data_IF_922806529885
#
_entry.id   IF_922806529885
#
_cell.length_a   1.000
_cell.length_b   1.000
_cell.length_c   1.000
_cell.angle_alpha   90.00
_cell.angle_beta   90.00
_cell.angle_gamma   90.00
#
_symmetry.space_group_name_H-M   'P 1'
#
loop_
_entity.id
_entity.type
_entity.pdbx_description
1 polymer ?
#
# COMPACT_ATOMS: atom_id res chain seq x y z
N UNK A 1 4.52 25.11 -13.42
CA UNK A 1 4.36 23.27 -13.14
C UNK A 1 3.66 22.67 -12.22
N UNK A 2 3.60 23.42 -10.71
CA UNK A 2 2.47 22.59 -9.81
C UNK A 2 0.91 22.54 -9.97
N UNK A 3 0.49 23.94 -10.79
CA UNK A 3 -0.60 24.56 -10.96
C UNK A 3 -0.74 22.99 -12.63
N UNK A 4 0.05 23.01 -13.25
CA UNK A 4 -0.07 21.91 -14.26
C UNK A 4 -0.72 20.59 -14.03
N UNK A 5 0.38 20.03 -13.36
CA UNK A 5 0.21 18.78 -12.44
C UNK A 5 -1.40 18.38 -11.72
N UNK A 6 -1.37 19.46 -11.12
CA UNK A 6 -3.10 19.20 -10.36
C UNK A 6 -4.13 19.58 -11.34
N UNK A 7 -4.00 19.82 -12.30
CA UNK A 7 -4.87 20.29 -13.49
C UNK A 7 -5.17 18.63 -14.36
N UNK A 8 -3.95 18.01 -14.27
CA UNK A 8 -3.93 16.72 -15.38
C UNK A 8 -4.43 16.24 -14.25
N UNK A 9 -4.38 15.93 -12.75
CA UNK A 9 -4.22 15.11 -11.64
C UNK A 9 -6.17 14.65 -11.92
N UNK A 10 -6.66 16.22 -11.65
CA UNK A 10 -7.99 16.34 -12.04
C UNK A 10 -8.22 16.37 -13.03
N UNK A 11 -8.00 16.17 -14.22
CA UNK A 11 -8.22 15.55 -14.82
C UNK A 11 -8.55 13.89 -15.45
N UNK A 12 -7.50 13.11 -14.73
CA UNK A 12 -7.51 12.16 -14.66
C UNK A 12 -8.46 11.48 -13.82
N UNK A 13 -8.83 11.98 -12.81
CA UNK A 13 -9.49 11.29 -11.82
C UNK A 13 -11.35 11.63 -12.03
N UNK A 14 -11.39 12.42 -12.86
CA UNK A 14 -12.95 12.92 -13.22
C UNK A 14 -13.09 11.73 -14.10
N UNK A 15 -11.94 11.11 -15.43
CA UNK A 15 -12.06 10.21 -16.35
C UNK A 15 -12.00 8.63 -16.15
N UNK A 16 -11.15 8.46 -15.00
CA UNK A 16 -11.10 7.03 -14.70
C UNK A 16 -11.04 6.65 -12.58
N UNK A 17 -10.30 7.89 -12.30
CA UNK A 17 -10.36 7.73 -10.56
C UNK A 17 -12.19 8.18 -10.35
N UNK A 18 -13.21 8.27 -10.66
CA UNK A 18 -14.38 8.79 -10.37
C UNK A 18 -15.11 7.90 -8.98
N UNK A 19 -15.14 8.74 -8.15
CA UNK A 19 -15.53 8.78 -6.98
C UNK A 19 -16.90 8.56 -6.67
N UNK A 20 -17.38 7.20 -6.25
CA UNK A 20 -18.77 6.52 -6.13
C UNK A 20 -19.32 8.05 -4.53
N UNK A 21 -20.79 7.52 -4.43
CA UNK A 21 -20.74 7.70 -2.85
C UNK A 21 -20.10 7.65 -1.67
N UNK A 22 -19.97 6.33 -1.45
CA UNK A 22 -18.84 5.61 -0.07
C UNK A 22 -17.71 6.58 -0.33
N UNK A 23 -16.37 6.73 -1.18
CA UNK A 23 -15.29 7.82 -1.71
C UNK A 23 -15.85 8.51 -0.82
N UNK A 24 -16.41 9.54 -1.84
CA UNK A 24 -17.14 10.95 -1.12
C UNK A 24 -17.34 10.97 0.30
N UNK A 25 -17.91 10.05 0.34
CA UNK A 25 -17.88 10.14 2.15
C UNK A 25 -16.83 10.08 2.95
N UNK A 26 -16.21 8.62 3.01
CA UNK A 26 -15.08 8.66 3.13
C UNK A 26 -13.96 9.68 3.10
N UNK A 27 -13.72 10.21 2.07
CA UNK A 27 -13.10 11.66 2.19
C UNK A 27 -13.67 12.42 3.14
N UNK A 28 -14.51 12.91 3.22
CA UNK A 28 -15.53 13.63 4.34
C UNK A 28 -15.39 13.64 5.48
N UNK A 29 -14.90 12.14 5.95
CA UNK A 29 -14.35 11.61 7.30
C UNK A 29 -12.82 11.88 7.86
N UNK A 30 -12.20 11.72 6.53
CA UNK A 30 -10.59 12.13 6.80
C UNK A 30 -9.99 13.47 7.82
N UNK A 31 -11.12 14.57 8.28
CA UNK A 31 -10.67 15.44 9.05
C UNK A 31 -10.81 15.05 10.62
N UNK A 32 -11.39 13.48 10.67
CA UNK A 32 -11.70 13.36 11.86
C UNK A 32 -10.62 12.37 12.25
N UNK A 33 -10.07 11.50 11.31
CA UNK A 33 -8.46 11.09 11.68
C UNK A 33 -7.73 11.52 12.68
N UNK A 34 -6.69 10.64 13.29
CA UNK A 34 -5.44 11.01 13.63
C UNK A 34 -4.33 11.99 12.64
N UNK A 35 -4.24 11.63 11.34
CA UNK A 35 -3.85 12.56 9.96
C UNK A 35 -4.53 13.05 9.35
N UNK A 36 -5.59 13.51 9.46
CA UNK A 36 -6.38 14.22 8.90
C UNK A 36 -6.35 13.78 7.22
N UNK A 37 -5.95 14.30 6.37
CA UNK A 37 -5.96 13.76 4.95
C UNK A 37 -4.82 13.81 4.47
N UNK A 38 -4.20 12.84 5.19
CA UNK A 38 -2.92 12.18 5.09
C UNK A 38 -3.16 10.41 3.45
N UNK A 39 -4.69 10.30 3.77
CA UNK A 39 -5.36 9.41 2.71
C UNK A 39 -4.40 9.79 1.12
N UNK A 40 -4.11 8.49 0.48
CA UNK A 40 -4.10 8.73 -1.16
C UNK A 40 -5.06 9.37 -1.84
N UNK A 41 -4.30 9.47 -2.96
CA UNK A 41 -5.59 10.84 -4.01
C UNK A 41 -6.08 9.04 -4.82
N UNK A 42 -7.47 9.73 -5.48
CA UNK A 42 -8.47 9.05 -6.01
C UNK A 42 -7.64 8.40 -7.40
N UNK A 43 -6.80 8.86 -7.79
CA UNK A 43 -5.97 8.44 -9.03
C UNK A 43 -4.48 7.34 -8.51
N UNK A 44 -4.20 7.17 -7.19
CA UNK A 44 -3.61 6.69 -6.46
C UNK A 44 -4.37 5.33 -6.40
N UNK A 45 -5.64 5.35 -5.48
CA UNK A 45 -6.44 4.52 -5.13
C UNK A 45 -7.01 3.66 -6.26
N UNK A 46 -6.82 4.24 -7.75
CA UNK A 46 -7.50 3.41 -8.62
C UNK A 46 -6.22 2.56 -9.11
N UNK A 47 -5.03 3.54 -8.85
CA UNK A 47 -3.46 2.84 -9.72
C UNK A 47 -3.94 0.86 -8.77
N UNK A 48 -4.06 1.53 -7.27
CA UNK A 48 -3.30 0.18 -6.67
C UNK A 48 -4.94 -0.83 -6.70
N UNK A 49 -6.56 -0.22 -6.87
CA UNK A 49 -7.10 -1.00 -7.63
C UNK A 49 -6.87 -1.50 -8.82
N UNK A 50 -5.80 -1.54 -10.17
CA UNK A 50 -5.62 -2.18 -10.85
C UNK A 50 -4.51 -3.14 -10.71
N UNK A 51 -3.71 -2.73 -10.28
CA UNK A 51 -2.30 -3.26 -9.96
C UNK A 51 -3.09 -4.52 -9.14
N UNK A 52 -4.04 -4.53 -7.97
CA UNK A 52 -4.54 -5.86 -7.42
C UNK A 52 -5.41 -6.86 -8.28
N UNK A 53 -6.18 -6.24 -9.35
CA UNK A 53 -6.63 -6.94 -9.93
C UNK A 53 -5.67 -7.38 -11.35
N UNK A 54 -4.88 -7.27 -11.79
CA UNK A 54 -3.66 -7.24 -12.32
C UNK A 54 -3.11 -8.66 -12.15
N UNK A 55 -3.03 -8.96 -10.41
CA UNK A 55 -2.87 -10.46 -10.28
C UNK A 55 -3.76 -10.88 -9.47
N UNK A 56 -5.02 -10.60 -10.11
CA UNK A 56 -6.24 -11.44 -9.87
C UNK A 56 -6.48 -11.58 -8.40
N UNK A 57 -6.01 -10.53 -7.35
CA UNK A 57 -5.43 -10.62 -5.51
C UNK A 57 -6.99 -11.32 -5.32
N UNK A 58 -6.93 -12.43 -4.14
CA UNK A 58 -8.05 -13.00 -3.20
C UNK A 58 -7.19 -12.67 -2.24
N UNK A 59 -6.14 -12.37 -1.55
CA UNK A 59 -5.66 -12.29 -0.09
C UNK A 59 -5.20 -10.96 -0.47
N UNK A 60 -5.65 -10.12 0.44
CA UNK A 60 -4.43 -8.43 0.63
C UNK A 60 -4.27 -8.80 1.64
N UNK A 61 -3.01 -7.77 1.53
CA UNK A 61 -2.63 -7.30 3.03
C UNK A 61 -2.22 -5.63 2.86
N UNK A 62 -2.93 -4.61 3.97
CA UNK A 62 -2.59 -3.72 3.88
C UNK A 62 -2.22 -3.12 5.26
N UNK A 63 -1.21 -2.31 5.27
CA UNK A 63 -0.37 -1.80 6.47
C UNK A 63 -0.63 -0.03 6.32
N UNK A 64 -1.53 0.47 7.55
CA UNK A 64 -1.80 1.65 7.29
C UNK A 64 -3.30 1.83 7.00
N UNK A 65 -4.34 1.77 7.62
CA UNK A 65 -5.93 2.09 7.41
C UNK A 65 -6.34 3.60 7.24
N UNK A 66 -5.78 4.17 7.99
CA UNK A 66 -6.39 5.45 8.86
C UNK A 66 -8.14 5.58 8.29
N UNK A 67 -8.34 5.89 7.32
CA UNK A 67 -9.94 6.15 7.36
C UNK A 67 -10.36 5.23 6.53
N UNK A 68 -9.87 4.08 6.05
CA UNK A 68 -10.43 3.39 5.46
C UNK A 68 -10.66 3.54 3.75
N UNK A 69 -10.16 4.67 3.37
CA UNK A 69 -10.00 5.69 1.56
C UNK A 69 -9.08 4.51 0.57
N UNK A 70 -8.12 4.07 1.06
CA UNK A 70 -7.24 3.16 0.01
C UNK A 70 -7.89 1.69 0.30
N UNK A 71 -8.23 1.42 1.61
CA UNK A 71 -8.55 -0.15 1.90
C UNK A 71 -10.03 -0.15 0.36
N UNK A 72 -10.88 0.47 0.62
CA UNK A 72 -12.36 0.31 -0.07
C UNK A 72 -11.60 0.39 -1.71
N UNK A 73 -10.71 1.34 -2.10
CA UNK A 73 -10.57 1.11 -3.85
C UNK A 73 -10.04 -0.16 -3.73
N UNK A 74 -8.69 -0.41 -2.77
CA UNK A 74 -8.22 -2.05 -3.16
C UNK A 74 -8.96 -3.25 -2.97
N UNK A 75 -9.70 -3.29 -1.92
CA UNK A 75 -10.78 -4.06 -1.73
C UNK A 75 -12.04 -4.73 -3.18
N UNK A 76 -12.16 -3.25 -3.46
CA UNK A 76 -13.39 -3.50 -4.89
C UNK A 76 -12.78 -4.17 -6.16
N UNK A 77 -11.09 -4.34 -5.77
CA UNK A 77 -10.23 -5.52 -6.21
C UNK A 77 -10.93 -6.96 -6.24
N UNK A 78 -11.34 -7.42 -5.13
CA UNK A 78 -11.41 -8.42 -5.14
C UNK A 78 -12.47 -9.24 -5.53
N UNK A 79 -12.32 -10.75 -5.69
CA UNK A 79 -13.91 -11.54 -5.46
C UNK A 79 -14.62 -11.56 -4.75
N UNK A 80 -15.58 -11.95 -4.48
CA UNK A 80 -16.73 -11.99 -3.37
C UNK A 80 -16.42 -13.19 -2.87
N UNK A 81 -15.31 -13.95 -2.73
CA UNK A 81 -14.97 -15.00 -1.56
C UNK A 81 -13.15 -14.26 -1.64
N UNK A 82 -12.75 -12.97 -1.90
CA UNK A 82 -11.73 -12.36 -1.81
C UNK A 82 -11.51 -12.05 -0.26
N UNK A 83 -10.40 -11.94 0.54
CA UNK A 83 -10.57 -11.55 1.97
C UNK A 83 -9.32 -9.63 1.98
N UNK A 84 -9.29 -8.89 2.76
CA UNK A 84 -8.36 -8.00 2.87
C UNK A 84 -8.28 -7.71 4.42
N UNK A 85 -7.32 -8.12 4.98
CA UNK A 85 -6.76 -7.60 5.92
C UNK A 85 -5.83 -6.05 5.70
N UNK A 86 -6.32 -5.33 6.86
CA UNK A 86 -5.95 -4.39 7.19
C UNK A 86 -4.94 -3.36 8.37
N UNK A 87 -3.77 -3.22 9.12
CA UNK A 87 -3.35 -3.23 9.95
C UNK A 87 -3.13 -1.39 10.48
N UNK A 88 -4.15 -1.33 11.30
CA UNK A 88 -4.15 0.46 11.94
C UNK A 88 -3.75 0.51 13.38
N UNK A 89 -2.85 1.38 13.52
CA UNK A 89 -2.30 1.66 14.85
C UNK A 89 -3.39 2.23 15.72
N UNK A 90 -4.14 3.11 15.56
CA UNK A 90 -5.44 3.98 15.98
C UNK A 90 -7.00 3.46 16.13
N UNK A 91 -6.98 3.44 17.54
CA UNK A 91 -8.51 2.75 17.27
C UNK A 91 -9.34 3.58 17.06
N UNK A 92 -9.32 5.13 17.21
CA UNK A 92 -10.04 5.94 16.35
C UNK A 92 -10.21 5.80 15.04
N UNK A 93 -9.17 5.67 14.27
CA UNK A 93 -9.29 5.67 12.69
C UNK A 93 -9.59 4.83 12.62
N UNK A 94 -9.17 3.22 13.23
CA UNK A 94 -10.33 1.45 12.94
C UNK A 94 -11.37 2.30 12.80
N UNK A 95 -11.91 2.83 13.81
CA UNK A 95 -13.63 3.25 14.27
C UNK A 95 -14.24 3.74 12.89
N UNK A 96 -13.35 4.48 12.53
CA UNK A 96 -13.87 5.22 11.27
C UNK A 96 -14.13 4.68 9.83
N UNK A 97 -12.49 3.90 9.89
CA UNK A 97 -12.24 3.01 8.47
C UNK A 97 -13.56 2.29 8.81
N UNK A 98 -13.81 1.25 9.77
CA UNK A 98 -15.26 0.32 9.58
C UNK A 98 -16.56 0.80 9.48
N UNK A 99 -16.59 2.15 10.40
CA UNK A 99 -18.02 2.73 9.21
C UNK A 99 -18.08 3.01 7.91
N UNK A 100 -16.88 3.36 7.20
CA UNK A 100 -16.54 4.29 5.96
C UNK A 100 -16.88 2.52 5.12
N UNK A 101 -16.17 1.42 5.34
CA UNK A 101 -16.09 -0.08 4.55
C UNK A 101 -17.46 -0.56 4.71
N UNK A 102 -17.88 -0.42 5.84
CA UNK A 102 -19.66 -0.87 6.31
C UNK A 102 -20.18 -0.24 5.13
N UNK A 103 -20.02 1.20 4.70
CA UNK A 103 -20.81 1.90 4.08
C UNK A 103 -21.14 1.45 2.53
N UNK A 104 -19.26 1.38 2.08
CA UNK A 104 -19.15 1.25 1.25
C UNK A 104 -19.54 -0.56 0.71
N UNK A 105 -20.34 -1.18 1.56
CA UNK A 105 -20.95 -2.50 1.18
C UNK A 105 -19.62 -3.52 1.07
N UNK A 106 -18.50 -3.44 1.89
CA UNK A 106 -17.20 -4.44 1.70
C UNK A 106 -16.78 -4.90 3.29
N UNK A 107 -17.61 -4.67 4.78
CA UNK A 107 -17.34 -5.53 5.66
C UNK A 107 -17.59 -7.00 5.53
N UNK A 108 -17.82 -7.31 4.99
CA UNK A 108 -17.85 -8.86 4.83
C UNK A 108 -16.11 -9.56 4.51
N UNK A 109 -15.46 -8.42 3.50
CA UNK A 109 -14.51 -8.86 3.12
C UNK A 109 -13.23 -8.13 3.40
N UNK A 110 -12.93 -7.42 4.63
CA UNK A 110 -12.08 -6.62 4.96
C UNK A 110 -12.75 -6.73 6.65
N UNK A 111 -11.06 -7.35 7.23
CA UNK A 111 -10.48 -7.27 8.20
C UNK A 111 -10.29 -6.17 9.06
N UNK A 112 -10.40 -5.21 10.16
CA UNK A 112 -9.48 -4.79 10.54
C UNK A 112 -8.98 -4.72 11.81
N UNK A 113 -7.47 -4.47 11.57
CA UNK A 113 -6.58 -5.29 13.04
C UNK A 113 -6.03 -4.19 13.83
N UNK A 114 -6.37 -3.86 14.87
CA UNK A 114 -5.55 -2.22 15.79
C UNK A 114 -4.30 -2.89 16.58
N UNK A 115 -3.43 -2.26 16.09
CA UNK A 115 -2.04 -2.38 16.83
C UNK A 115 -0.67 -1.84 16.02
N UNK A 116 -0.07 -1.72 16.67
CA UNK A 116 1.50 -1.64 15.81
C UNK A 116 1.93 -2.64 14.73
N UNK A 117 1.79 -2.57 13.47
CA UNK A 117 1.81 -3.54 12.28
C UNK A 117 2.95 -4.28 12.69
N UNK A 118 4.25 -3.86 13.02
CA UNK A 118 5.08 -4.92 13.61
C UNK A 118 4.96 -5.88 14.80
N UNK A 119 3.89 -5.51 15.53
CA UNK A 119 3.81 -6.56 16.35
C UNK A 119 2.46 -7.27 15.60
N UNK A 120 1.84 -7.11 14.84
CA UNK A 120 0.43 -8.12 14.25
C UNK A 120 1.18 -8.78 13.03
N UNK A 121 2.54 -8.64 11.98
CA UNK A 121 2.97 -9.49 10.83
C UNK A 121 3.26 -10.53 11.75
N UNK A 122 3.74 -10.75 12.85
CA UNK A 122 4.30 -12.26 13.40
C UNK A 122 3.07 -13.14 13.85
N UNK A 123 1.98 -12.32 13.89
CA UNK A 123 1.14 -13.17 14.00
C UNK A 123 -0.25 -13.67 12.80
N UNK A 124 -0.05 -12.36 12.58
CA UNK A 124 -0.32 -13.30 10.79
C UNK A 124 0.40 -14.24 10.43
N UNK A 125 1.31 -14.33 10.72
CA UNK A 125 2.42 -15.73 9.64
C UNK A 125 1.50 -16.83 10.94
N UNK A 126 1.49 -16.99 12.17
CA UNK A 126 1.36 -17.60 12.96
C UNK A 126 -0.02 -18.47 12.96
N UNK A 127 -0.64 -17.61 12.34
CA UNK A 127 -2.12 -17.77 11.96
C UNK A 127 -2.63 -18.28 10.39
N UNK A 128 -1.57 -18.40 9.82
CA UNK A 128 -1.26 -18.72 8.60
C UNK A 128 -2.13 -18.10 7.13
N UNK A 129 -1.96 -16.85 7.45
CA UNK A 129 -2.99 -15.75 6.87
C UNK A 129 -2.75 -15.45 5.30
N UNK A 130 -1.86 -15.71 5.16
CA UNK A 130 -0.82 -15.33 4.21
C UNK A 130 -1.25 -16.73 3.22
N UNK A 131 -0.19 -16.82 2.23
CA UNK A 131 0.48 -16.40 1.47
C UNK A 131 -0.56 -14.93 0.83
N UNK A 132 0.05 -13.96 0.59
CA UNK A 132 -0.94 -12.50 0.36
C UNK A 132 -0.83 -12.45 -1.30
N UNK A 133 -1.49 -12.04 -2.32
CA UNK A 133 -1.38 -11.62 -3.83
C UNK A 133 -1.07 -10.24 -3.62
N UNK A 134 -1.54 -8.76 -3.19
CA UNK A 134 -1.50 -8.06 -3.10
C UNK A 134 -1.11 -7.79 -1.74
N UNK A 135 -0.25 -6.68 -1.51
CA UNK A 135 0.58 -5.81 -0.18
C UNK A 135 1.02 -4.47 -0.79
N UNK A 136 -0.14 -3.61 0.39
CA UNK A 136 0.21 -2.03 0.18
C UNK A 136 0.73 -1.76 1.77
N UNK A 137 1.87 -0.91 1.66
CA UNK A 137 2.69 -0.44 2.94
C UNK A 137 2.47 1.31 2.94
N UNK A 138 1.70 1.38 3.24
CA UNK A 138 1.60 3.23 4.01
C UNK A 138 1.37 3.23 5.15
N UNK A 139 2.41 2.78 5.99
CA UNK A 139 2.44 3.38 7.66
C UNK A 139 3.73 4.32 7.77
N UNK A 140 3.89 3.74 9.12
CA UNK A 140 5.17 4.41 9.59
C UNK A 140 6.30 4.51 8.80
N UNK A 141 7.03 5.46 8.88
CA UNK A 141 8.25 5.48 8.01
C UNK A 141 9.66 4.46 8.23
N UNK A 142 9.81 4.58 9.64
CA UNK A 142 11.24 4.20 10.07
C UNK A 142 10.94 2.24 10.04
N UNK A 143 10.22 1.99 10.24
CA UNK A 143 10.35 0.39 9.94
C UNK A 143 9.78 0.11 8.84
N UNK A 144 10.38 0.54 7.80
CA UNK A 144 9.63 0.60 6.10
C UNK A 144 10.32 -0.82 5.55
N UNK A 145 12.03 -0.95 5.82
CA UNK A 145 12.75 -1.72 5.78
C UNK A 145 12.22 -2.94 5.84
N UNK A 146 11.70 -3.12 7.51
CA UNK A 146 11.54 -4.21 8.67
C UNK A 146 10.04 -4.95 7.87
N UNK A 147 9.08 -3.80 7.72
CA UNK A 147 7.48 -4.29 6.88
C UNK A 147 7.79 -4.34 5.66
N UNK A 148 8.56 -4.33 5.00
CA UNK A 148 9.67 -5.00 3.46
C UNK A 148 9.77 -6.52 3.27
N UNK A 149 10.19 -6.97 4.77
CA UNK A 149 10.75 -8.10 4.85
C UNK A 149 9.53 -8.89 5.46
N UNK A 150 8.86 -8.47 6.33
CA UNK A 150 7.86 -9.15 6.62
C UNK A 150 6.75 -9.48 5.18
N UNK A 151 6.61 -8.70 4.23
CA UNK A 151 6.59 -8.63 3.06
C UNK A 151 6.19 -9.29 2.38
N UNK A 152 7.82 -9.55 1.99
CA UNK A 152 8.42 -11.04 1.60
C UNK A 152 7.57 -12.31 1.69
N UNK A 153 7.59 -12.61 3.41
CA UNK A 153 7.75 -13.56 3.96
C UNK A 153 6.40 -13.70 3.77
N UNK A 154 5.53 -13.29 4.03
CA UNK A 154 4.05 -13.07 3.80
C UNK A 154 3.74 -13.56 2.35
N UNK A 155 4.29 -13.35 1.77
CA UNK A 155 4.27 -12.76 0.04
C UNK A 155 4.59 -14.64 -0.53
N UNK A 156 3.68 -14.85 -1.88
CA UNK A 156 4.54 -16.26 -3.02
C UNK A 156 4.95 -14.91 -4.11
N UNK A 157 5.25 -16.12 -4.67
CA UNK A 157 5.79 -15.72 -6.58
C UNK A 157 4.86 -15.05 -7.27
N UNK A 158 5.24 -14.09 -7.69
CA UNK A 158 3.89 -12.94 -8.11
C UNK A 158 3.22 -12.18 -7.59
N UNK A 159 2.97 -12.08 -6.17
CA UNK A 159 3.00 -11.30 -5.13
C UNK A 159 3.26 -9.68 -5.69
N UNK A 160 2.18 -8.83 -5.94
CA UNK A 160 2.62 -7.85 -6.06
C UNK A 160 2.77 -6.81 -4.30
N UNK A 161 4.31 -6.17 -4.31
CA UNK A 161 4.29 -5.58 -3.01
C UNK A 161 4.19 -3.66 -3.31
N UNK A 162 3.21 -2.49 -2.80
CA UNK A 162 3.75 -1.58 -3.51
C UNK A 162 3.72 -0.79 -2.20
N UNK A 163 5.11 0.62 -1.84
CA UNK A 163 5.12 1.21 -1.05
C UNK A 163 4.77 2.25 -0.80
N UNK A 164 3.77 3.21 -0.45
CA UNK A 164 3.71 4.58 -0.90
C UNK A 164 4.75 5.40 -0.32
N UNK A 165 4.78 7.12 -0.74
CA UNK A 165 5.67 7.65 -0.19
C UNK A 165 7.15 7.43 0.26
N UNK A 166 7.63 6.87 -0.85
CA UNK A 166 9.25 7.03 -1.18
C UNK A 166 10.55 7.56 -1.49
N UNK A 167 9.66 8.69 -2.06
CA UNK A 167 10.59 9.63 -2.49
C UNK A 167 11.18 10.85 -1.31
N UNK A 168 9.60 11.12 -0.44
CA UNK A 168 9.87 12.37 0.58
C UNK A 168 10.28 13.70 0.04
N UNK A 169 9.38 13.97 -1.33
CA UNK A 169 9.68 15.37 -1.83
C UNK A 169 11.34 15.46 -2.24
N UNK A 170 11.56 14.65 -2.65
CA UNK A 170 13.05 14.79 -2.70
C UNK A 170 14.31 14.52 -1.34
N UNK A 171 13.45 14.16 -0.13
CA UNK A 171 14.39 14.71 0.92
C UNK A 171 15.36 13.08 1.09
N UNK A 172 14.98 11.77 -0.23
CA UNK A 172 15.29 10.58 0.01
C UNK A 172 17.04 10.95 -0.44
N UNK A 173 17.11 12.01 -1.13
CA UNK A 173 18.74 12.46 -1.44
C UNK A 173 19.78 12.59 -0.82
N UNK A 174 19.21 13.53 0.79
CA UNK A 174 19.88 13.80 1.45
C UNK A 174 20.17 12.92 2.34
N UNK A 175 21.76 12.68 2.14
CA UNK A 175 22.60 11.06 2.97
C UNK A 175 22.31 11.75 4.48
N UNK A 176 22.63 12.98 4.59
CA UNK A 176 22.77 13.15 5.92
C UNK A 176 21.43 14.00 6.69
N UNK A 177 20.63 13.17 6.29
CA UNK A 177 18.96 13.71 6.88
C UNK A 177 19.29 13.23 8.29
N UNK A 178 18.31 14.01 9.03
CA UNK A 178 18.29 13.48 10.83
C UNK A 178 16.90 13.03 10.83
N UNK A 179 15.99 13.27 10.18
CA UNK A 179 14.68 12.55 9.78
C UNK A 179 14.49 11.06 9.88
N UNK A 180 13.69 10.71 10.76
CA UNK A 180 13.69 8.90 11.07
C UNK A 180 13.06 8.64 9.88
N UNK A 181 12.07 9.51 9.75
CA UNK A 181 11.70 8.92 8.53
C UNK A 181 11.95 9.07 6.93
N UNK A 182 12.38 10.12 7.02
CA UNK A 182 13.69 10.06 5.65
C UNK A 182 14.71 8.58 5.64
N UNK A 183 15.55 8.97 6.64
CA UNK A 183 16.14 7.53 6.72
C UNK A 183 15.50 6.04 7.01
N UNK A 184 14.07 6.02 7.26
CA UNK A 184 13.55 4.69 7.59
C UNK A 184 13.50 4.40 6.05
N UNK A 185 13.00 5.42 5.04
CA UNK A 185 12.70 5.48 3.38
C UNK A 185 13.81 5.18 3.07
N UNK A 186 15.38 5.63 3.29
CA UNK A 186 16.24 5.49 2.76
C UNK A 186 17.00 4.09 2.41
N UNK A 187 17.19 3.64 3.99
CA UNK A 187 16.95 1.84 3.98
C UNK A 187 15.78 1.03 3.20
N UNK A 188 15.11 1.22 3.36
CA UNK A 188 14.21 0.28 2.45
C UNK A 188 14.27 0.63 1.01
N UNK A 189 14.46 1.90 0.49
CA UNK A 189 15.10 2.03 -0.62
C UNK A 189 16.41 1.11 -1.32
N UNK A 190 17.18 1.25 -0.65
CA UNK A 190 18.81 0.37 -0.55
C UNK A 190 18.21 -1.11 -0.30
N UNK A 191 17.37 -1.55 0.41
CA UNK A 191 16.84 -3.26 0.67
C UNK A 191 16.48 -3.32 -0.46
N UNK A 192 15.61 -2.80 -0.94
CA UNK A 192 14.54 -2.64 -2.46
C UNK A 192 15.55 -3.31 -3.44
N UNK A 193 16.81 -2.09 -3.77
CA UNK A 193 17.35 -2.22 -4.94
C UNK A 193 17.92 -3.74 -4.54
N UNK A 194 18.87 -3.87 -3.52
CA UNK A 194 19.81 -4.76 -3.81
C UNK A 194 19.12 -6.42 -3.42
N UNK A 195 17.97 -6.29 -3.07
CA UNK A 195 17.41 -7.67 -2.89
C UNK A 195 16.85 -8.40 -4.59
N UNK A 196 17.11 -9.80 -4.63
CA UNK A 196 17.23 -10.33 -5.77
C UNK A 196 16.01 -11.60 -5.51
N UNK A 197 15.15 -11.44 -4.62
CA UNK A 197 13.61 -12.03 -4.83
C UNK A 197 12.74 -11.48 -5.26
N UNK A 198 13.05 -9.79 -5.80
CA UNK A 198 11.36 -9.55 -6.40
C UNK A 198 12.36 -8.48 -7.67
N UNK A 199 11.54 -7.58 -8.61
CA UNK A 199 11.94 -7.06 -9.41
C UNK A 199 10.93 -5.50 -9.24
N UNK A 200 11.77 -4.53 -8.79
CA UNK A 200 11.33 -3.70 -8.46
C UNK A 200 11.45 -2.37 -9.52
N UNK A 201 10.85 -1.28 -9.43
CA UNK A 201 11.05 0.10 -9.78
C UNK A 201 10.26 0.81 -8.29
N UNK A 202 10.80 2.37 -8.75
CA UNK A 202 9.84 3.27 -8.05
C UNK A 202 9.58 4.40 -9.11
N UNK A 203 8.47 4.49 -8.98
CA UNK A 203 7.46 5.95 -10.25
C UNK A 203 7.12 7.04 -8.93
N UNK A 204 7.91 8.46 -9.72
CA UNK A 204 7.65 9.04 -9.23
C UNK A 204 6.14 9.72 -9.32
N UNK A 205 5.48 10.59 -8.15
CA UNK A 205 4.27 10.53 -8.24
C UNK A 205 3.88 12.52 -8.11
N UNK A 206 3.23 12.50 -9.16
CA UNK A 206 3.33 14.72 -8.43
C UNK A 206 1.96 14.77 -9.05
N UNK A 207 1.31 15.76 -8.73
CA UNK A 207 -0.49 16.13 -8.54
C UNK A 207 -0.83 16.78 -7.50
N UNK A 208 -2.50 16.42 -7.46
CA UNK A 208 -2.75 17.12 -6.63
C UNK A 208 -2.20 17.27 -4.87
N UNK A 209 -1.43 16.14 -4.31
CA UNK A 209 -0.49 15.91 -3.38
C UNK A 209 0.94 16.53 -3.58
N UNK A 210 2.29 16.65 -2.88
CA UNK A 210 3.18 17.10 -2.85
C UNK A 210 4.33 16.18 -4.03
N UNK A 211 5.31 16.24 -4.29
CA UNK A 211 6.00 15.49 -5.24
C UNK A 211 6.38 14.25 -3.90
N UNK A 212 6.25 13.20 -4.97
CA UNK A 212 6.79 11.75 -3.91
C UNK A 212 6.79 10.69 -4.82
N UNK A 213 6.73 9.11 -4.43
CA UNK A 213 6.87 7.98 -4.94
C UNK A 213 6.29 7.10 -4.91
N UNK A 214 5.99 6.04 -5.16
CA UNK A 214 5.68 5.01 -5.15
C UNK A 214 6.71 3.61 -5.45
N UNK A 215 7.22 3.04 -4.44
CA UNK A 215 8.00 1.39 -5.00
C UNK A 215 6.78 0.08 -5.22
N UNK A 216 7.22 -0.24 -6.57
CA UNK A 216 6.33 -1.40 -6.67
C UNK A 216 7.20 -2.57 -6.73
N UNK A 217 6.78 -3.71 -6.35
CA UNK A 217 7.83 -4.54 -6.59
C UNK A 217 6.82 -6.06 -6.95
N UNK A 218 7.94 -7.08 -7.44
CA UNK A 218 6.62 -8.48 -7.53
C UNK A 218 7.73 -9.25 -7.42
N UNK A 219 7.47 -10.47 -6.74
CA UNK A 219 8.14 -11.29 -6.13
C UNK A 219 8.43 -12.35 -7.32
N UNK A 220 9.76 -12.10 -7.43
CA UNK A 220 10.42 -13.48 -8.21
C UNK A 220 9.80 -15.25 -7.67
N UNK A 221 9.54 -15.49 -9.23
CA UNK A 221 9.77 -16.90 -9.20
C UNK A 221 10.93 -17.61 -8.67
N UNK A 222 11.08 -18.97 -8.20
CA UNK A 222 12.72 -19.20 -7.74
C UNK A 222 13.04 -19.75 -8.62
N UNK A 223 14.21 -19.56 -9.35
CA UNK A 223 14.56 -19.47 -10.59
C UNK A 223 15.45 -20.90 -10.44
N UNK A 224 14.34 -21.84 -10.77
CA UNK A 224 15.39 -23.44 -11.12
C UNK A 224 16.23 -23.57 -12.57
N UNK A 225 17.25 -22.79 -12.46
CA UNK A 225 18.32 -23.51 -13.29
C UNK A 225 17.91 -24.43 -14.21
N UNK A 226 18.25 -25.05 -15.10
CA UNK A 226 17.88 -26.54 -15.61
C UNK A 226 19.19 -26.91 -15.38
N UNK A 227 19.53 -27.95 -14.33
CA UNK A 227 20.48 -28.09 -14.04
C UNK A 227 21.16 -28.85 -15.45
N UNK A 228 22.10 -28.34 -16.34
CA UNK A 228 22.94 -28.44 -17.25
C UNK A 228 23.09 -30.50 -17.36
N UNK A 229 22.71 -30.90 -17.56
CA UNK A 229 22.99 -32.24 -18.00
C UNK A 229 24.40 -32.57 -18.10
N UNK A 230 24.94 -33.25 -17.17
CA UNK A 230 26.30 -33.77 -17.67
C UNK A 230 26.04 -34.77 -18.48
N UNK A 231 26.80 -34.68 -19.52
CA UNK A 231 26.99 -35.49 -20.79
C UNK A 231 28.21 -36.26 -20.66
#
# INVERSE_FOLDING_TARGET
>A
MKKLFEKVDQYIAKLLGVEDPALKSTQKTMKHTTMGFANVTANQGKFLQVLARSVQAKKILELGTLGGYSTIWIARALPLDGQLITLELEQVNADIARKNIIKAGLDPMVDIRVGKAIDLLPILEAEDAGPFDFIFIDADKPPYAEYFEWALKLSRPGTIIVADNVIRDGKVLDKSSKDEKVQGVQRFNKMLAENKQVTATIIQTVGSKDHDGMAIAVVNQATTLPIKGSL
#
